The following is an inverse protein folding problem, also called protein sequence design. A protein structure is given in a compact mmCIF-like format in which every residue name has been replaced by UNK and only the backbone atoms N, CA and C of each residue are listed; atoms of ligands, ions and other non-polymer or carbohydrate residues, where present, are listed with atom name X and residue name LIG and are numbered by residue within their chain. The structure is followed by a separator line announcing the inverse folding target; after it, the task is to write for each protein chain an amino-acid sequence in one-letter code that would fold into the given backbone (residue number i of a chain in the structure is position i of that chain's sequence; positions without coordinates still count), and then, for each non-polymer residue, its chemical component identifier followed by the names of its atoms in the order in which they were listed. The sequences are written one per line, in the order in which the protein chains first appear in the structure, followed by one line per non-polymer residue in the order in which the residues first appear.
data_IF_485003234587
#
_entry.id   IF_485003234587
#
_cell.length_a   1.000
_cell.length_b   1.000
_cell.length_c   1.000
_cell.angle_alpha   90.00
_cell.angle_beta   90.00
_cell.angle_gamma   90.00
#
_symmetry.space_group_name_H-M   'P 1'
#
loop_
_entity.id
_entity.type
_entity.pdbx_description
1 polymer ?
#
# COMPACT_ATOMS: atom_id res chain seq x y z
N UNK A 1 34.65 13.80 11.79
CA UNK A 1 34.05 13.68 12.51
C UNK A 1 33.66 12.26 12.09
N UNK A 2 33.47 10.85 12.57
CA UNK A 2 33.17 9.64 12.02
C UNK A 2 32.02 10.10 12.03
N UNK A 3 31.39 9.33 10.68
CA UNK A 3 29.36 8.97 10.57
C UNK A 3 28.67 7.71 10.72
N UNK A 4 27.83 7.70 11.47
CA UNK A 4 27.48 6.50 11.91
C UNK A 4 25.65 6.26 10.67
N UNK A 5 25.70 5.47 10.06
CA UNK A 5 24.54 5.02 8.94
C UNK A 5 24.17 3.79 9.61
N UNK A 6 22.52 4.26 9.98
CA UNK A 6 21.63 3.45 10.19
C UNK A 6 20.55 3.18 9.66
N UNK A 7 20.41 1.77 8.99
CA UNK A 7 19.03 1.63 7.93
C UNK A 7 18.58 0.56 8.95
N UNK A 8 16.89 1.33 9.05
CA UNK A 8 16.12 -0.39 9.49
C UNK A 8 14.85 -0.71 8.36
N UNK A 9 15.04 -2.02 8.07
CA UNK A 9 13.85 -2.04 7.52
C UNK A 9 12.48 -2.65 8.21
N UNK A 10 11.25 -1.80 7.89
CA UNK A 10 10.30 -2.14 9.08
C UNK A 10 9.07 -3.32 7.83
N UNK A 11 9.29 -4.57 8.54
CA UNK A 11 8.22 -4.65 7.59
C UNK A 11 6.56 -5.00 8.91
N UNK A 12 5.45 -4.58 8.10
CA UNK A 12 4.42 -4.60 8.78
C UNK A 12 3.17 -5.53 8.43
N UNK A 13 2.53 -6.23 8.92
CA UNK A 13 1.44 -6.95 8.55
C UNK A 13 0.09 -6.69 8.05
N UNK A 14 -0.65 -6.79 7.59
CA UNK A 14 -1.83 -6.25 7.47
C UNK A 14 -2.49 -5.91 8.63
N UNK A 15 -2.67 -7.67 9.25
CA UNK A 15 -3.05 -7.31 10.95
C UNK A 15 -2.90 -6.60 11.88
N UNK A 16 -1.82 -6.25 11.84
CA UNK A 16 -0.62 -5.28 12.94
C UNK A 16 -0.94 -4.12 12.13
N UNK A 17 -0.72 -3.31 11.00
CA UNK A 17 -1.11 -2.17 10.50
C UNK A 17 -3.09 -2.00 10.87
N UNK A 18 -4.18 -3.16 11.55
CA UNK A 18 -5.37 -2.84 11.19
C UNK A 18 -5.41 -3.04 12.69
N UNK A 19 -4.80 -3.85 13.84
CA UNK A 19 -4.51 -3.61 15.14
C UNK A 19 -4.00 -1.94 15.66
N UNK A 20 -3.15 -1.73 15.09
CA UNK A 20 -3.05 -0.33 14.94
C UNK A 20 -3.72 0.84 14.69
N UNK A 21 -4.74 1.08 13.99
CA UNK A 21 -6.06 1.65 13.49
C UNK A 21 -6.91 2.30 14.57
N UNK A 22 -6.96 3.34 14.77
CA UNK A 22 -8.28 3.65 15.67
C UNK A 22 -9.32 2.95 15.43
N UNK A 23 -10.67 3.21 15.86
CA UNK A 23 -11.80 2.94 15.37
C UNK A 23 -12.26 3.79 14.19
N UNK A 24 -12.01 5.19 13.96
CA UNK A 24 -12.44 5.67 13.28
C UNK A 24 -11.94 5.78 11.72
N UNK A 25 -10.45 5.21 11.94
CA UNK A 25 -9.33 4.98 10.69
C UNK A 25 -10.55 3.79 10.11
N UNK A 26 -10.46 2.60 11.38
CA UNK A 26 -11.08 1.38 10.73
C UNK A 26 -12.19 1.89 9.79
N UNK A 27 -13.05 2.20 10.18
CA UNK A 27 -14.30 3.01 9.21
C UNK A 27 -14.33 3.61 8.43
N UNK A 28 -13.12 4.12 7.87
CA UNK A 28 -12.59 4.51 6.54
C UNK A 28 -11.86 3.86 5.86
N UNK A 29 -11.11 3.16 6.89
CA UNK A 29 -10.73 1.69 5.44
C UNK A 29 -12.08 0.90 4.59
N UNK A 30 -13.24 0.70 5.92
CA UNK A 30 -13.88 -0.25 5.56
C UNK A 30 -14.48 0.65 4.01
N UNK A 31 -15.08 1.87 4.20
CA UNK A 31 -15.62 3.03 3.40
C UNK A 31 -14.91 2.62 2.23
N UNK A 32 -13.05 2.60 2.03
CA UNK A 32 -12.48 2.87 1.10
C UNK A 32 -12.20 1.53 0.31
N UNK A 33 -12.40 0.64 1.25
CA UNK A 33 -12.43 -0.84 0.53
C UNK A 33 -13.76 -1.13 0.03
N UNK A 34 -14.93 -0.65 0.21
CA UNK A 34 -16.46 -0.87 -0.31
C UNK A 34 -16.48 -0.06 -1.74
N UNK A 35 -15.71 1.38 -2.03
CA UNK A 35 -15.77 2.00 -2.59
C UNK A 35 -15.60 1.52 -4.50
N UNK A 36 -16.10 1.55 -5.26
CA UNK A 36 -15.90 0.78 -6.31
C UNK A 36 -14.71 1.28 -7.20
N UNK A 37 -14.13 2.03 -6.30
CA UNK A 37 -12.53 2.63 -7.08
C UNK A 37 -11.76 1.08 -6.67
N UNK A 38 -11.63 0.79 -5.19
CA UNK A 38 -10.97 0.27 -5.03
C UNK A 38 -11.43 -1.36 -4.92
N UNK A 39 -12.90 -1.79 -5.44
CA UNK A 39 -13.37 -3.21 -5.73
C UNK A 39 -13.11 -3.23 -7.22
N UNK A 40 -12.98 -2.25 -8.29
CA UNK A 40 -12.80 -2.43 -9.68
C UNK A 40 -11.02 -3.45 -9.66
N UNK A 41 -10.38 -2.21 -9.20
CA UNK A 41 -8.89 -2.52 -8.75
C UNK A 41 -8.62 -3.88 -8.39
N UNK A 42 -9.28 -4.34 -6.70
CA UNK A 42 -9.08 -6.16 -7.07
C UNK A 42 -9.39 -6.74 -7.62
N UNK A 43 -10.28 -6.66 -8.72
CA UNK A 43 -11.15 -7.46 -9.57
C UNK A 43 -10.05 -7.83 -10.90
N UNK A 44 -9.13 -6.78 -10.92
CA UNK A 44 -8.72 -6.59 -11.95
C UNK A 44 -7.22 -7.63 -11.99
N UNK A 45 -6.86 -7.56 -10.53
CA UNK A 45 -5.41 -8.31 -10.24
C UNK A 45 -6.27 -9.74 -9.79
N UNK A 46 -7.44 -10.39 -9.74
CA UNK A 46 -7.80 -11.68 -9.85
C UNK A 46 -7.93 -11.91 -11.29
N UNK A 47 -8.14 -10.68 -12.01
CA UNK A 47 -8.01 -11.76 -13.19
C UNK A 47 -6.56 -11.94 -14.32
N UNK A 48 -5.23 -11.39 -13.56
CA UNK A 48 -3.92 -11.63 -14.32
C UNK A 48 -3.16 -13.03 -13.06
N UNK A 49 -3.47 -13.71 -13.81
CA UNK A 49 -2.74 -15.12 -13.68
C UNK A 49 -1.26 -14.87 -14.36
N UNK A 50 -0.90 -13.89 -15.35
CA UNK A 50 0.22 -14.11 -15.97
C UNK A 50 1.91 -14.00 -15.60
N UNK A 51 2.77 -14.88 -15.84
CA UNK A 51 3.61 -14.54 -15.46
C UNK A 51 4.79 -13.36 -15.65
N UNK A 52 4.26 -12.51 -16.15
CA UNK A 52 4.93 -11.16 -16.15
C UNK A 52 4.22 -10.36 -15.48
N UNK A 53 4.56 -9.43 -14.37
CA UNK A 53 4.46 -8.37 -13.59
C UNK A 53 5.07 -7.41 -13.91
N UNK A 54 4.58 -6.91 -14.36
CA UNK A 54 5.25 -5.20 -14.72
C UNK A 54 5.64 -4.34 -13.40
N UNK A 55 6.88 -4.31 -13.75
CA UNK A 55 7.31 -3.22 -12.08
C UNK A 55 6.49 -2.08 -11.84
N UNK A 56 5.75 -1.73 -10.74
CA UNK A 56 5.15 -0.20 -10.52
C UNK A 56 6.49 0.71 -10.94
N UNK A 57 5.88 1.38 -11.93
CA UNK A 57 6.93 2.86 -12.25
C UNK A 57 6.93 3.66 -10.85
N UNK A 58 7.89 3.75 -10.52
CA UNK A 58 8.66 4.18 -9.07
C UNK A 58 7.98 5.87 -9.13
N UNK A 59 7.65 6.38 -10.13
CA UNK A 59 8.37 7.47 -10.72
C UNK A 59 6.86 8.55 -10.44
N UNK A 60 6.00 8.43 -9.51
CA UNK A 60 4.59 8.90 -9.44
C UNK A 60 4.75 9.97 -8.08
N UNK A 61 5.42 10.64 -8.02
CA UNK A 61 5.74 11.24 -6.87
C UNK A 61 7.08 12.58 -7.32
N UNK A 62 7.21 12.51 -9.26
CA UNK A 62 8.08 13.89 -9.40
C UNK A 62 7.03 14.69 -10.16
N UNK A 63 5.65 14.93 -10.01
CA UNK A 63 4.46 16.17 -10.35
C UNK A 63 4.77 17.34 -9.56
N UNK A 64 5.54 17.63 -9.06
CA UNK A 64 5.42 19.09 -7.64
C UNK A 64 6.76 19.45 -7.98
N UNK A 65 7.15 19.90 -9.00
CA UNK A 65 8.01 20.92 -9.70
C UNK A 65 7.28 21.75 -10.73
#
# INVERSE_FOLDING_TARGET
MPRIEKVYSLEVGVEQFLNACSPLELKEIELLILSPRFQHRMKESEEYSGPNRPEFPSDRFDLLA
#
